data_IF_824747376396
#
_entry.id   IF_824747376396
#
_cell.length_a   1.000
_cell.length_b   1.000
_cell.length_c   1.000
_cell.angle_alpha   90.00
_cell.angle_beta   90.00
_cell.angle_gamma   90.00
#
_symmetry.space_group_name_H-M   'P 1'
#
loop_
_entity.id
_entity.type
_entity.pdbx_description
1 polymer ?
#
# COMPACT_ATOMS: atom_id res chain seq x y z
N UNK A 1 -10.14 -16.71 -20.88
CA UNK A 1 -11.16 -15.94 -22.09
C UNK A 1 -11.09 -14.60 -21.79
N UNK A 2 -10.16 -13.99 -22.26
CA UNK A 2 -10.45 -12.33 -22.04
C UNK A 2 -11.58 -11.99 -23.12
N UNK A 3 -12.98 -11.68 -22.50
CA UNK A 3 -13.82 -10.63 -23.00
C UNK A 3 -13.42 -9.52 -22.81
N UNK A 4 -13.18 -8.19 -23.74
CA UNK A 4 -13.32 -7.03 -24.45
C UNK A 4 -14.61 -6.66 -24.65
N UNK A 5 -15.00 -6.10 -23.65
CA UNK A 5 -15.87 -5.25 -23.98
C UNK A 5 -15.21 -3.43 -22.87
N UNK A 6 -15.68 -2.47 -24.06
CA UNK A 6 -15.06 -0.87 -23.29
C UNK A 6 -16.52 -0.76 -22.23
N UNK A 7 -15.83 -1.36 -20.95
CA UNK A 7 -17.23 -1.28 -19.79
C UNK A 7 -16.87 0.02 -19.14
N UNK A 8 -17.41 1.11 -20.09
CA UNK A 8 -17.72 2.44 -19.76
C UNK A 8 -18.60 2.58 -18.62
N UNK A 9 -17.93 3.37 -17.60
CA UNK A 9 -19.15 3.55 -16.17
C UNK A 9 -18.76 5.04 -15.95
N UNK A 10 -19.84 5.96 -15.34
CA UNK A 10 -19.84 7.00 -14.68
C UNK A 10 -20.11 7.18 -13.15
N UNK A 11 -18.74 7.48 -12.38
CA UNK A 11 -19.70 7.66 -11.07
C UNK A 11 -19.65 9.09 -10.32
N UNK A 12 -20.77 9.48 -9.95
CA UNK A 12 -21.04 10.76 -9.43
C UNK A 12 -20.37 10.69 -7.86
N UNK A 13 -19.41 11.46 -7.72
CA UNK A 13 -19.15 11.83 -6.44
C UNK A 13 -19.22 13.19 -5.82
N UNK A 14 -19.46 13.42 -4.17
CA UNK A 14 -19.70 15.06 -3.72
C UNK A 14 -18.45 15.98 -4.32
N UNK A 15 -17.41 16.01 -5.19
CA UNK A 15 -16.39 17.00 -5.93
C UNK A 15 -16.49 17.20 -7.21
N UNK A 16 -17.46 15.74 -7.62
CA UNK A 16 -17.70 15.91 -9.42
C UNK A 16 -17.69 14.34 -9.47
N UNK A 17 -17.58 14.42 -11.11
CA UNK A 17 -17.78 12.93 -11.82
C UNK A 17 -16.83 12.46 -11.94
N UNK A 18 -16.40 11.13 -11.96
CA UNK A 18 -15.44 10.17 -12.73
C UNK A 18 -16.24 9.61 -13.80
N UNK A 19 -15.35 9.40 -14.99
CA UNK A 19 -15.60 8.60 -15.92
C UNK A 19 -14.66 7.80 -16.08
N UNK A 20 -14.84 6.67 -16.19
CA UNK A 20 -13.90 5.13 -16.23
C UNK A 20 -14.26 4.32 -17.47
N UNK A 21 -12.98 4.21 -17.86
CA UNK A 21 -12.96 2.64 -19.04
C UNK A 21 -12.14 2.11 -19.02
N UNK A 22 -12.60 0.98 -18.93
CA UNK A 22 -11.73 -0.92 -18.97
C UNK A 22 -11.30 -1.02 -19.99
N UNK A 23 -9.76 -1.46 -20.44
CA UNK A 23 -9.28 -1.87 -21.44
C UNK A 23 -8.91 -2.78 -21.19
N UNK A 24 -8.08 -3.54 -20.15
CA UNK A 24 -8.30 -4.89 -19.90
C UNK A 24 -7.93 -5.20 -18.51
N UNK A 25 -9.10 -6.50 -18.01
CA UNK A 25 -8.60 -6.34 -16.72
C UNK A 25 -8.97 -7.65 -16.48
N UNK A 26 -7.78 -8.69 -15.62
CA UNK A 26 -7.69 -9.90 -15.53
C UNK A 26 -8.98 -10.12 -14.10
N UNK A 27 -9.24 -8.79 -13.40
CA UNK A 27 -10.01 -9.22 -12.79
C UNK A 27 -11.16 -8.11 -12.74
N UNK A 28 -12.50 -8.56 -12.61
CA UNK A 28 -13.21 -7.05 -12.70
C UNK A 28 -13.11 -6.21 -11.81
N UNK A 29 -13.49 -4.76 -12.41
CA UNK A 29 -13.00 -3.79 -11.14
C UNK A 29 -13.85 -3.21 -10.19
N UNK A 30 -14.87 -3.90 -9.74
CA UNK A 30 -15.59 -3.75 -8.48
C UNK A 30 -15.23 -4.67 -8.03
N UNK A 31 -14.34 -5.89 -8.32
CA UNK A 31 -13.49 -6.52 -6.93
C UNK A 31 -12.40 -6.38 -6.96
N UNK A 32 -11.41 -5.00 -7.90
CA UNK A 32 -10.35 -4.39 -7.43
C UNK A 32 -10.59 -3.22 -6.50
N UNK A 33 -11.71 -2.32 -7.24
CA UNK A 33 -11.71 -1.21 -6.01
C UNK A 33 -13.45 -0.71 -6.20
N UNK A 34 -12.97 0.35 -5.43
CA UNK A 34 -14.20 1.44 -5.08
C UNK A 34 -13.86 2.79 -5.80
N UNK A 35 -14.32 3.90 -5.44
CA UNK A 35 -14.15 5.09 -5.78
C UNK A 35 -14.75 6.48 -4.87
N UNK A 36 -14.00 7.12 -3.96
CA UNK A 36 -14.86 8.34 -3.31
C UNK A 36 -14.40 9.34 -3.42
N UNK A 37 -14.62 10.28 -2.56
CA UNK A 37 -14.24 11.91 -3.19
C UNK A 37 -13.19 12.35 -1.88
N UNK A 38 -11.99 13.02 -2.38
CA UNK A 38 -10.63 13.38 -1.35
C UNK A 38 -10.97 14.66 -1.06
N UNK A 39 -10.44 14.57 0.20
CA UNK A 39 -10.62 15.89 1.05
C UNK A 39 -9.57 16.80 0.47
N UNK A 40 -9.43 17.50 -1.04
CA UNK A 40 -8.07 17.81 -1.55
C UNK A 40 -8.74 18.40 -2.81
N UNK A 41 -8.72 20.00 -2.77
CA UNK A 41 -9.45 20.79 -3.83
C UNK A 41 -8.44 20.55 -5.28
N UNK A 42 -7.51 19.78 -5.42
CA UNK A 42 -6.15 19.63 -6.17
C UNK A 42 -6.69 18.50 -6.95
N UNK A 43 -7.11 17.45 -5.85
CA UNK A 43 -7.24 15.75 -6.21
C UNK A 43 -9.06 15.92 -6.21
N UNK A 44 -9.77 15.22 -6.61
CA UNK A 44 -11.21 15.25 -6.41
C UNK A 44 -12.24 13.85 -6.07
N UNK A 45 -10.97 12.80 -6.68
CA UNK A 45 -11.48 11.63 -6.16
C UNK A 45 -10.29 10.71 -6.35
N UNK A 46 -10.83 9.75 -5.20
CA UNK A 46 -9.78 8.44 -4.77
C UNK A 46 -10.43 7.02 -5.41
N UNK A 47 -9.00 6.22 -5.53
CA UNK A 47 -9.13 5.14 -6.30
C UNK A 47 -9.20 4.10 -4.81
N UNK A 48 -10.10 3.52 -4.07
CA UNK A 48 -10.51 2.65 -3.22
C UNK A 48 -10.49 0.97 -3.42
N UNK A 49 -8.97 0.53 -2.58
CA UNK A 49 -8.65 -0.67 -3.06
C UNK A 49 -9.65 -1.61 -2.03
N UNK A 50 -9.86 -2.61 -2.67
CA UNK A 50 -10.83 -3.81 -2.02
C UNK A 50 -9.84 -4.51 -1.50
N UNK A 51 -8.99 -4.78 -2.15
CA UNK A 51 -7.97 -6.17 -2.30
C UNK A 51 -6.50 -5.91 -1.04
N UNK A 52 -6.51 -4.73 -0.78
CA UNK A 52 -5.33 -3.96 0.27
C UNK A 52 -5.74 -3.57 1.70
N UNK A 53 -7.04 -4.04 2.08
CA UNK A 53 -7.02 -3.78 3.38
C UNK A 53 -6.79 -2.56 4.09
N UNK A 54 -6.69 -1.26 3.00
CA UNK A 54 -6.27 -0.01 3.36
C UNK A 54 -7.70 0.52 3.68
N UNK A 55 -8.39 1.20 2.96
CA UNK A 55 -9.80 1.93 3.20
C UNK A 55 -10.86 0.91 3.47
N UNK A 56 -11.28 -0.02 2.83
CA UNK A 56 -11.98 -1.67 3.60
C UNK A 56 -11.48 -2.57 3.65
N UNK A 57 -12.19 -3.44 4.84
CA UNK A 57 -11.33 -4.39 4.96
C UNK A 57 -11.32 -5.38 3.79
N UNK A 58 -10.43 -6.04 4.49
CA UNK A 58 -9.70 -6.90 3.05
C UNK A 58 -9.73 -8.54 3.66
N UNK A 59 -10.03 -9.49 3.00
CA UNK A 59 -10.01 -10.71 3.75
C UNK A 59 -8.30 -11.17 3.12
N UNK A 60 -8.08 -12.04 4.09
CA UNK A 60 -6.33 -12.24 4.26
C UNK A 60 -6.53 -12.88 2.45
N UNK A 61 -6.78 -14.22 2.23
CA UNK A 61 -7.47 -15.10 0.87
C UNK A 61 -7.78 -14.09 0.15
N UNK A 62 -7.97 -12.41 0.13
CA UNK A 62 -8.09 -12.07 -1.18
C UNK A 62 -6.74 -11.21 -1.58
N UNK A 63 -6.19 -10.82 -0.17
CA UNK A 63 -4.71 -9.89 -0.85
C UNK A 63 -4.21 -11.24 -0.94
N UNK A 64 -3.82 -12.02 -0.70
CA UNK A 64 -2.69 -13.17 -1.33
C UNK A 64 -2.53 -13.37 -2.46
N UNK A 65 -4.34 -13.22 -3.16
CA UNK A 65 -4.72 -13.76 -3.83
C UNK A 65 -4.50 -12.74 -5.64
N UNK A 66 -4.46 -11.36 -5.13
CA UNK A 66 -4.11 -10.45 -5.67
C UNK A 66 -2.65 -10.42 -5.96
N UNK A 67 -2.03 -10.15 -5.08
CA UNK A 67 -0.85 -10.58 -5.02
C UNK A 67 0.40 -11.93 -5.80
N UNK A 68 -0.25 -12.78 -5.69
CA UNK A 68 0.02 -14.21 -6.47
C UNK A 68 0.02 -13.82 -8.00
N UNK A 69 -1.31 -13.43 -8.14
CA UNK A 69 -1.80 -13.44 -9.60
C UNK A 69 -1.25 -12.27 -10.12
N UNK A 70 -0.60 -11.03 -9.09
CA UNK A 70 0.34 -10.14 -10.13
C UNK A 70 1.41 -10.59 -10.03
N UNK A 71 2.16 -11.64 -9.69
CA UNK A 71 4.03 -12.05 -9.21
C UNK A 71 3.27 -13.03 -10.49
N UNK A 72 2.46 -13.99 -10.36
CA UNK A 72 2.38 -14.73 -11.80
C UNK A 72 1.75 -14.02 -13.28
N UNK A 73 2.15 -12.83 -13.29
CA UNK A 73 2.48 -12.08 -14.44
C UNK A 73 3.91 -11.13 -14.56
N UNK A 74 4.98 -11.68 -13.85
CA UNK A 74 6.07 -10.95 -13.96
C UNK A 74 7.22 -11.93 -14.65
N UNK A 75 7.80 -11.65 -15.82
CA UNK A 75 8.94 -12.31 -16.41
C UNK A 75 9.77 -13.05 -15.19
N UNK A 76 9.86 -14.11 -15.18
CA UNK A 76 10.57 -15.23 -14.34
C UNK A 76 12.05 -14.96 -15.07
N UNK A 77 12.27 -14.15 -15.95
CA UNK A 77 13.60 -14.15 -16.42
C UNK A 77 14.90 -12.97 -16.46
N UNK A 78 14.34 -12.48 -15.96
CA UNK A 78 14.77 -11.07 -15.05
C UNK A 78 16.33 -11.40 -14.35
N UNK A 79 17.30 -11.01 -15.00
CA UNK A 79 18.87 -11.18 -14.76
C UNK A 79 18.58 -10.75 -13.54
N UNK A 80 19.47 -11.79 -12.75
CA UNK A 80 19.63 -11.96 -11.10
C UNK A 80 20.88 -11.29 -10.63
N UNK A 81 20.68 -10.48 -9.31
CA UNK A 81 19.70 -10.54 -8.29
C UNK A 81 18.72 -9.70 -8.53
N UNK A 82 17.47 -9.99 -7.97
CA UNK A 82 16.35 -9.33 -8.47
C UNK A 82 15.75 -8.33 -6.99
N UNK A 83 15.81 -7.52 -6.94
CA UNK A 83 14.79 -6.36 -5.54
C UNK A 83 13.35 -5.76 -5.61
N UNK A 84 12.74 -6.69 -5.39
CA UNK A 84 11.46 -6.07 -5.22
C UNK A 84 11.08 -5.01 -4.39
N UNK A 85 10.49 -3.59 -4.92
CA UNK A 85 10.38 -2.27 -4.24
C UNK A 85 9.09 -2.14 -3.63
N UNK A 86 8.92 -2.23 -2.67
CA UNK A 86 7.50 -1.25 -2.36
C UNK A 86 7.14 -0.06 -2.48
N UNK A 87 6.39 0.66 -2.82
CA UNK A 87 5.72 2.19 -2.50
C UNK A 87 4.98 2.33 -1.12
N UNK A 88 5.58 2.87 -0.06
CA UNK A 88 4.86 3.04 0.88
C UNK A 88 3.84 3.97 1.00
N UNK A 89 2.97 4.18 1.31
CA UNK A 89 2.15 3.28 2.62
C UNK A 89 1.62 2.09 1.65
N UNK A 90 0.28 2.44 1.28
CA UNK A 90 -0.90 1.43 0.48
C UNK A 90 0.37 0.13 0.17
N UNK A 91 1.31 0.12 -0.63
CA UNK A 91 1.95 -1.04 -1.45
C UNK A 91 2.67 -1.97 -1.04
N UNK A 92 2.66 -1.56 0.33
CA UNK A 92 4.18 -2.43 1.40
C UNK A 92 3.64 -3.83 1.64
N UNK A 93 2.39 -3.89 2.20
CA UNK A 93 1.93 -5.59 2.36
C UNK A 93 2.13 -6.28 1.16
N UNK A 94 1.28 -5.68 -0.26
CA UNK A 94 0.97 -5.57 -1.53
C UNK A 94 2.51 -5.95 -2.24
N UNK A 95 3.67 -5.66 -1.85
CA UNK A 95 5.02 -5.91 -2.27
C UNK A 95 5.89 -6.80 -1.78
N UNK A 96 5.49 -7.12 -0.95
CA UNK A 96 6.28 -7.99 0.31
C UNK A 96 5.22 -9.19 0.07
N UNK A 97 3.99 -9.40 -0.06
CA UNK A 97 3.03 -10.79 -0.73
C UNK A 97 3.91 -10.74 -1.96
N UNK A 98 4.32 -9.85 -2.96
CA UNK A 98 4.43 -10.19 -4.64
C UNK A 98 6.07 -10.81 -4.67
N UNK A 99 6.75 -10.24 -3.43
CA UNK A 99 7.97 -11.17 -3.03
C UNK A 99 8.01 -12.62 -3.04
N UNK A 100 7.56 -12.50 -2.28
CA UNK A 100 6.85 -13.96 -1.77
C UNK A 100 6.48 -14.79 -2.68
N UNK A 101 5.35 -14.84 -3.28
CA UNK A 101 4.93 -15.54 -4.49
C UNK A 101 5.63 -15.28 -5.67
N UNK A 102 6.38 -14.36 -6.11
CA UNK A 102 7.19 -14.05 -7.19
C UNK A 102 8.12 -15.46 -6.77
N UNK A 103 9.00 -15.65 -5.53
CA UNK A 103 10.48 -16.42 -5.06
C UNK A 103 9.40 -18.29 -5.26
N UNK A 104 7.95 -17.92 -4.74
CA UNK A 104 7.40 -19.40 -4.74
C UNK A 104 7.25 -19.83 -6.25
N UNK A 105 7.02 -18.83 -7.28
CA UNK A 105 6.58 -19.20 -8.56
C UNK A 105 7.56 -19.32 -9.63
N UNK A 106 8.75 -19.02 -9.38
CA UNK A 106 10.23 -19.26 -9.67
C UNK A 106 10.84 -20.23 -9.03
N UNK A 107 10.95 -20.10 -7.76
CA UNK A 107 11.94 -21.57 -7.16
C UNK A 107 13.56 -20.55 -6.88
N UNK A 108 13.25 -18.94 -7.23
CA UNK A 108 14.94 -18.29 -7.19
C UNK A 108 14.68 -17.66 -5.38
N UNK A 109 16.06 -18.27 -5.29
CA UNK A 109 16.36 -17.51 -4.09
C UNK A 109 17.03 -16.12 -3.85
N UNK A 110 17.57 -15.62 -5.48
CA UNK A 110 18.15 -14.16 -5.13
C UNK A 110 16.96 -13.81 -5.37
N UNK A 111 16.08 -13.60 -5.24
CA UNK A 111 14.81 -12.75 -5.14
C UNK A 111 14.90 -11.81 -3.57
N UNK A 112 15.57 -10.28 -3.44
CA UNK A 112 15.46 -9.93 -2.26
C UNK A 112 14.32 -8.78 -2.57
N UNK A 113 13.66 -7.98 -1.57
CA UNK A 113 12.95 -7.38 -0.94
C UNK A 113 13.68 -6.10 0.04
N UNK A 114 12.91 -4.89 -0.50
CA UNK A 114 12.88 -3.54 0.11
C UNK A 114 11.54 -2.88 0.04
N UNK A 115 11.20 -1.99 0.98
CA UNK A 115 10.42 -1.09 0.85
C UNK A 115 10.70 0.64 1.09
N UNK A 116 10.20 1.74 0.63
CA UNK A 116 10.44 2.97 0.79
C UNK A 116 9.80 3.26 1.98
N UNK A 117 9.92 3.81 2.51
CA UNK A 117 9.33 4.70 4.25
C UNK A 117 9.77 5.86 4.32
N UNK A 118 8.25 6.17 5.02
CA UNK A 118 8.45 8.34 5.89
C UNK A 118 8.93 8.13 7.01
N UNK A 119 9.78 6.81 7.37
CA UNK A 119 9.94 7.24 8.89
C UNK A 119 11.42 6.91 8.65
N UNK A 120 11.55 7.78 9.81
CA UNK A 120 13.32 8.30 10.08
C UNK A 120 13.72 7.03 11.39
N UNK A 121 14.97 6.41 10.80
CA UNK A 121 15.89 5.39 10.83
C UNK A 121 17.07 5.85 11.01
N UNK A 122 17.79 5.45 12.30
CA UNK A 122 19.14 5.72 12.69
C UNK A 122 20.22 4.66 11.16
N UNK A 123 20.18 4.78 10.08
CA UNK A 123 20.83 4.31 9.28
C UNK A 123 20.75 4.96 7.86
N UNK A 124 21.88 4.49 7.29
CA UNK A 124 22.74 5.22 5.92
C UNK A 124 21.33 4.74 5.23
N UNK A 125 21.20 6.09 3.99
CA UNK A 125 20.34 6.41 3.27
C UNK A 125 20.82 6.07 1.76
N UNK A 126 20.45 5.42 0.90
CA UNK A 126 20.79 4.96 -0.30
C UNK A 126 20.23 6.06 -1.01
N UNK A 127 18.88 6.87 -1.10
CA UNK A 127 18.36 7.74 -2.07
C UNK A 127 17.62 8.27 -1.45
N UNK A 128 16.63 9.04 -1.68
CA UNK A 128 15.47 10.02 -1.62
C UNK A 128 14.99 10.03 -2.62
N UNK A 129 13.49 10.18 -3.09
CA UNK A 129 12.61 10.74 -3.78
C UNK A 129 11.14 11.65 -3.27
N UNK A 130 10.80 11.75 -4.12
CA UNK A 130 9.34 13.02 -3.94
C UNK A 130 8.52 12.35 -5.05
N UNK A 131 6.88 12.18 -4.37
CA UNK A 131 6.17 12.25 -4.97
C UNK A 131 5.20 13.53 -5.33
N UNK A 132 5.39 13.60 -6.80
CA UNK A 132 4.92 15.17 -7.54
C UNK A 132 3.65 15.50 -6.79
N UNK A 133 2.85 15.02 -6.22
CA UNK A 133 1.62 14.93 -5.69
C UNK A 133 0.94 15.23 -4.34
N UNK A 134 2.00 14.61 -3.63
CA UNK A 134 1.85 14.47 -2.23
C UNK A 134 2.99 15.79 -1.71
N UNK A 135 2.50 16.91 -1.39
CA UNK A 135 3.40 17.61 -0.50
C UNK A 135 3.97 17.29 0.41
N UNK A 136 4.13 15.96 0.45
CA UNK A 136 4.69 14.98 1.60
C UNK A 136 6.13 14.66 1.64
N UNK A 137 6.38 14.85 2.73
CA UNK A 137 8.13 14.51 3.06
C UNK A 137 8.40 13.25 2.06
N UNK A 138 9.99 13.66 1.78
CA UNK A 138 10.75 12.55 0.53
C UNK A 138 10.38 11.54 0.72
N UNK A 139 10.06 10.58 0.31
CA UNK A 139 10.36 9.15 0.33
C UNK A 139 12.17 8.54 0.94
N UNK A 140 11.89 7.67 2.06
CA UNK A 140 13.14 7.47 2.38
C UNK A 140 13.37 6.08 1.58
N UNK A 141 14.75 5.54 1.16
CA UNK A 141 15.23 4.60 0.93
C UNK A 141 16.00 4.02 1.39
N UNK A 142 16.43 2.97 2.71
CA UNK A 142 17.55 3.20 3.45
C UNK A 142 18.45 1.80 2.59
N UNK A 143 20.15 1.92 2.38
CA UNK A 143 20.95 1.60 2.00
C UNK A 143 20.57 -0.29 2.93
N UNK A 144 20.48 -1.13 1.59
CA UNK A 144 20.17 -2.57 2.32
C UNK A 144 21.68 -3.11 2.97
N UNK A 145 21.73 -4.18 3.69
CA UNK A 145 22.70 -5.57 3.43
C UNK A 145 22.67 -6.51 2.86
N UNK A 146 22.24 -6.21 1.47
CA UNK A 146 21.71 -6.73 0.45
C UNK A 146 22.86 -6.80 -1.02
N UNK A 147 23.04 -7.93 -1.47
CA UNK A 147 23.52 -7.87 -3.13
C UNK A 147 22.77 -6.48 -4.07
N UNK A 148 24.17 -5.93 -4.67
CA UNK A 148 23.19 -5.28 -5.66
C UNK A 148 22.36 -5.88 -6.63
N UNK A 149 21.16 -4.98 -6.69
CA UNK A 149 20.54 -5.90 -7.54
C UNK A 149 20.53 -5.91 -9.45
N UNK A 150 20.84 -6.48 -10.28
CA UNK A 150 20.59 -6.64 -11.61
C UNK A 150 19.30 -6.07 -12.26
N UNK A 151 18.27 -6.50 -11.57
CA UNK A 151 16.66 -6.03 -11.88
C UNK A 151 15.96 -5.87 -10.92
N UNK A 152 14.87 -4.66 -11.37
CA UNK A 152 13.83 -4.13 -9.74
C UNK A 152 12.57 -4.57 -10.52
N UNK A 153 11.82 -5.10 -9.29
CA UNK A 153 10.47 -4.86 -9.33
C UNK A 153 9.65 -4.26 -8.19
N UNK A 154 9.15 -2.67 -9.15
CA UNK A 154 8.65 -1.98 -8.47
C UNK A 154 6.92 -2.08 -8.18
N UNK A 155 6.81 -2.26 -7.39
CA UNK A 155 5.14 -2.01 -6.80
C UNK A 155 4.45 -1.15 -6.39
N UNK A 156 3.64 -0.63 -6.99
CA UNK A 156 2.20 0.21 -6.45
C UNK A 156 1.21 -0.32 -6.25
N UNK A 157 -0.09 0.34 -5.79
CA UNK A 157 -1.23 0.17 -5.86
C UNK A 157 -1.61 0.22 -7.20
N UNK A 158 -1.12 1.51 -7.64
CA UNK A 158 -2.02 2.03 -8.57
C UNK A 158 -1.24 2.77 -9.40
N UNK A 159 -1.46 2.59 -10.81
CA UNK A 159 -0.25 3.30 -11.56
C UNK A 159 -1.50 4.74 -12.44
N UNK A 160 -1.32 6.11 -12.54
CA UNK A 160 -2.08 7.35 -12.69
C UNK A 160 -1.14 7.61 -13.97
N UNK A 161 -0.22 8.66 -13.60
CA UNK A 161 0.63 9.41 -14.34
C UNK A 161 2.20 8.51 -14.72
N UNK A 162 2.68 7.71 -13.74
CA UNK A 162 3.71 7.27 -13.83
C UNK A 162 4.82 8.23 -13.35
N UNK A 163 4.88 9.27 -12.51
CA UNK A 163 5.48 10.30 -12.70
C UNK A 163 6.65 9.60 -10.88
N UNK A 164 5.60 9.10 -10.20
CA UNK A 164 6.18 8.41 -8.96
C UNK A 164 6.83 7.34 -9.20
N UNK A 165 6.75 6.26 -9.71
CA UNK A 165 7.43 5.31 -10.38
C UNK A 165 8.20 5.47 -11.18
N UNK A 166 8.97 6.85 -12.19
CA UNK A 166 9.89 7.29 -12.62
C UNK A 166 10.90 7.99 -11.99
N UNK A 167 10.57 8.53 -11.04
CA UNK A 167 11.63 9.60 -10.14
C UNK A 167 11.87 7.91 -9.12
N UNK A 168 11.66 7.53 -8.43
CA UNK A 168 12.00 6.30 -7.77
C UNK A 168 13.26 5.50 -8.65
N UNK A 169 12.33 5.05 -9.90
CA UNK A 169 13.33 4.20 -10.71
C UNK A 169 14.80 4.79 -10.79
N UNK A 170 14.62 6.37 -11.68
CA UNK A 170 15.61 7.19 -11.58
C UNK A 170 16.83 7.12 -10.45
N UNK A 171 16.13 7.03 -9.58
CA UNK A 171 17.01 7.23 -8.02
C UNK A 171 17.62 6.16 -7.39
N UNK A 172 16.57 4.85 -7.98
CA UNK A 172 17.66 3.98 -7.79
C UNK A 172 18.65 3.18 -9.08
N UNK A 173 18.28 3.58 -10.15
CA UNK A 173 19.46 3.11 -11.39
C UNK A 173 19.88 3.93 -11.26
N UNK A 174 20.52 5.44 -10.71
CA UNK A 174 21.61 6.03 -10.14
C UNK A 174 22.64 5.23 -9.54
N UNK A 175 22.02 5.04 -8.04
CA UNK A 175 22.04 4.36 -7.26
C UNK A 175 23.18 2.71 -7.40
N UNK A 176 22.47 2.38 -7.97
CA UNK A 176 22.66 1.24 -8.78
C UNK A 176 22.62 1.05 -10.43
N UNK A 177 24.18 1.57 -10.87
CA UNK A 177 24.04 1.80 -12.18
C UNK A 177 24.07 0.47 -12.99
N UNK A 178 24.30 -0.84 -12.60
CA UNK A 178 24.16 -1.92 -13.06
C UNK A 178 22.85 -2.54 -13.51
N UNK A 179 22.06 -2.04 -12.91
CA UNK A 179 20.74 -2.76 -12.95
C UNK A 179 20.49 -2.88 -14.42
N UNK A 180 19.93 -4.03 -15.14
CA UNK A 180 19.71 -4.40 -16.44
C UNK A 180 18.14 -4.38 -17.25
N UNK A 181 17.34 -4.19 -16.10
CA UNK A 181 15.76 -4.59 -16.33
C UNK A 181 14.94 -4.18 -15.21
N UNK A 182 13.80 -3.61 -15.37
CA UNK A 182 12.97 -3.52 -14.67
C UNK A 182 11.52 -3.79 -14.92
N UNK A 183 10.77 -4.56 -13.75
CA UNK A 183 9.26 -4.63 -13.62
C UNK A 183 8.32 -3.94 -13.10
N UNK A 184 7.09 -3.52 -13.65
CA UNK A 184 6.46 -2.74 -12.35
C UNK A 184 4.99 -3.76 -12.20
N UNK A 185 4.79 -3.82 -10.80
CA UNK A 185 3.62 -5.02 -10.71
C UNK A 185 2.47 -3.67 -10.02
N UNK A 186 1.12 -3.65 -10.30
CA UNK A 186 0.01 -2.91 -10.10
C UNK A 186 -1.14 -3.09 -10.02
N UNK A 187 -2.01 -3.44 -9.07
CA UNK A 187 -3.51 -3.53 -8.85
C UNK A 187 -3.85 -2.86 -10.44
N UNK A 188 -4.05 -1.62 -10.37
CA UNK A 188 -5.17 -0.73 -11.27
C UNK A 188 -3.66 -0.35 -11.81
N UNK A 189 -3.74 0.03 -13.59
CA UNK A 189 -3.25 1.15 -14.41
C UNK A 189 -3.85 1.58 -14.88
N UNK A 190 -3.85 3.02 -14.88
CA UNK A 190 -4.68 3.71 -15.53
C UNK A 190 -4.35 5.49 -16.42
N UNK A 191 -3.36 4.52 -16.87
CA UNK A 191 -1.98 5.09 -17.56
C UNK A 191 -2.33 5.21 -18.97
N UNK A 192 -3.42 4.25 -19.31
CA UNK A 192 -3.33 4.19 -20.56
C UNK A 192 -3.32 5.79 -21.97
N UNK A 193 -2.55 5.36 -23.20
CA UNK A 193 -2.36 6.15 -23.40
C UNK A 193 -0.93 7.49 -23.27
N UNK A 194 -0.52 7.44 -21.93
CA UNK A 194 0.72 7.90 -21.14
C UNK A 194 1.70 6.75 -21.68
N UNK A 195 2.66 7.68 -22.23
CA UNK A 195 3.50 7.15 -22.88
C UNK A 195 5.06 6.65 -20.96
N UNK A 196 4.59 6.55 -19.75
CA UNK A 196 5.31 6.85 -19.04
C UNK A 196 6.64 5.89 -18.63
N UNK A 197 6.10 4.98 -19.29
CA UNK A 197 7.39 3.61 -19.54
C UNK A 197 8.63 4.26 -21.00
N UNK A 198 8.29 4.87 -21.78
CA UNK A 198 9.89 5.63 -22.24
C UNK A 198 10.42 6.40 -21.14
N UNK A 199 10.25 7.04 -20.37
CA UNK A 199 10.48 7.98 -19.29
C UNK A 199 11.74 6.74 -17.94
N UNK A 200 11.22 5.57 -18.08
CA UNK A 200 12.03 4.60 -17.20
C UNK A 200 13.46 4.28 -17.54
N UNK A 201 14.82 4.43 -16.64
CA UNK A 201 15.71 4.29 -17.24
C UNK A 201 16.19 3.11 -17.54
N UNK A 202 15.42 1.99 -17.78
CA UNK A 202 15.95 0.57 -18.25
C UNK A 202 14.69 0.11 -18.49
N UNK A 203 15.04 -0.80 -19.47
CA UNK A 203 13.85 -1.99 -19.95
C UNK A 203 12.87 -1.91 -19.33
N UNK A 204 11.43 -1.82 -19.57
CA UNK A 204 10.59 -1.85 -18.70
C UNK A 204 9.48 -2.98 -18.57
N UNK A 205 8.90 -4.05 -18.08
CA UNK A 205 7.38 -4.18 -18.35
C UNK A 205 6.60 -4.03 -17.88
N UNK A 206 5.33 -4.25 -17.89
CA UNK A 206 4.32 -3.97 -16.90
C UNK A 206 3.16 -5.57 -16.00
N UNK A 207 3.46 -5.73 -15.28
CA UNK A 207 2.41 -6.21 -15.07
C UNK A 207 1.00 -5.74 -13.99
N UNK A 208 -0.36 -5.79 -14.20
CA UNK A 208 -1.03 -5.54 -13.75
C UNK A 208 -2.58 -6.49 -13.72
N UNK A 209 -3.34 -6.20 -13.02
CA UNK A 209 -4.50 -6.89 -12.99
C UNK A 209 -5.46 -6.57 -13.63
N UNK A 210 -5.75 -4.96 -13.72
CA UNK A 210 -6.93 -4.04 -14.12
C UNK A 210 -5.96 -2.63 -15.32
N UNK A 211 -6.22 -3.12 -16.09
CA UNK A 211 -5.81 -1.84 -17.18
C UNK A 211 -6.88 -0.56 -17.56
N UNK A 212 -6.71 0.69 -17.60
CA UNK A 212 -8.10 1.38 -18.51
C UNK A 212 -7.73 3.03 -18.24
N UNK A 213 -8.65 3.58 -18.46
CA UNK A 213 -8.31 5.42 -18.33
C UNK A 213 -9.61 5.79 -16.98
N UNK A 214 -9.20 6.70 -16.63
CA UNK A 214 -10.04 7.94 -15.65
C UNK A 214 -9.85 8.82 -16.20
N UNK A 215 -11.11 9.94 -16.63
CA UNK A 215 -11.37 11.21 -16.66
C UNK A 215 -12.25 12.08 -15.65
N UNK A 216 -11.84 12.90 -14.84
CA UNK A 216 -12.13 13.76 -14.04
C UNK A 216 -12.76 15.26 -14.57
N UNK A 217 -14.11 15.01 -13.85
CA UNK A 217 -14.73 16.20 -14.52
C UNK A 217 -15.46 17.08 -12.95
N UNK A 218 -14.21 18.48 -12.94
CA UNK A 218 -14.91 18.70 -11.69
C UNK A 218 -16.31 19.21 -11.48
N UNK A 219 -16.68 19.46 -10.20
CA UNK A 219 -18.26 20.26 -9.97
C UNK A 219 -17.62 21.17 -8.83
N UNK A 220 -17.84 22.33 -8.49
CA UNK A 220 -17.80 23.23 -7.94
C UNK A 220 -18.39 22.82 -6.77
N UNK A 221 -17.41 22.36 -5.67
CA UNK A 221 -18.16 22.58 -4.18
C UNK A 221 -16.91 23.32 -3.39
N UNK A 222 -18.03 23.99 -2.76
CA UNK A 222 -17.06 24.81 -1.75
C UNK A 222 -16.02 24.54 -0.74
N UNK A 223 -15.10 25.95 -0.90
CA UNK A 223 -14.04 25.63 -0.17
C UNK A 223 -13.65 24.97 0.69
N UNK A 224 -12.59 23.59 0.29
CA UNK A 224 -12.52 22.95 0.76
C UNK A 224 -11.02 23.75 1.62
N UNK A 225 -10.68 23.77 2.77
CA UNK A 225 -9.54 24.78 3.72
C UNK A 225 -8.06 24.14 3.44
N UNK A 226 -7.28 25.26 2.44
CA UNK A 226 -5.89 24.63 2.30
C UNK A 226 -5.24 24.29 3.18
N UNK A 227 -5.43 24.34 5.31
CA UNK A 227 -4.36 24.23 5.55
C UNK A 227 -3.87 22.56 5.82
N UNK A 228 -4.56 21.75 4.73
CA UNK A 228 -3.98 20.60 4.25
C UNK A 228 -2.63 20.07 3.96
N UNK A 229 -1.94 21.15 3.33
CA UNK A 229 -0.95 21.06 2.62
C UNK A 229 0.55 20.73 3.31
N UNK A 230 0.26 21.57 4.58
CA UNK A 230 1.81 21.53 5.07
C UNK A 230 2.11 20.45 5.89
N UNK A 231 1.23 19.77 6.83
CA UNK A 231 1.24 18.78 7.80
C UNK A 231 1.46 17.62 7.28
N UNK A 232 1.08 17.36 5.61
CA UNK A 232 1.74 15.62 5.07
C UNK A 232 2.80 15.84 4.85
N UNK A 233 3.49 17.11 4.93
CA UNK A 233 5.27 16.79 4.63
C UNK A 233 6.90 15.91 6.40
N UNK A 234 5.95 16.00 7.01
CA UNK A 234 6.51 15.41 8.32
C UNK A 234 6.74 14.01 8.34
N UNK A 235 8.22 13.49 8.68
CA UNK A 235 8.86 12.16 8.21
C UNK A 235 8.60 12.09 9.95
N UNK A 236 8.08 10.41 10.25
CA UNK A 236 8.24 10.40 11.79
C UNK A 236 9.43 9.40 12.18
N UNK A 237 10.07 9.30 13.36
CA UNK A 237 10.92 8.82 13.43
C UNK A 237 10.95 7.83 14.27
N UNK A 238 12.27 6.95 13.92
CA UNK A 238 11.69 5.55 14.76
C UNK A 238 13.18 5.44 15.98
N UNK A 239 12.97 5.58 16.70
CA UNK A 239 14.25 5.20 17.54
C UNK A 239 14.79 3.90 17.95
N UNK A 240 13.41 3.01 17.80
CA UNK A 240 13.82 1.55 18.04
C UNK A 240 13.42 1.00 16.76
N UNK A 241 13.44 -0.30 15.78
CA UNK A 241 12.77 -0.42 14.96
C UNK A 241 13.22 -2.15 14.73
N UNK A 242 12.17 -3.07 14.67
CA UNK A 242 12.96 -4.40 13.72
C UNK A 242 12.50 -4.07 12.53
N UNK A 243 13.46 -4.43 11.45
CA UNK A 243 13.29 -4.67 10.21
C UNK A 243 12.60 -5.56 9.76
N UNK A 244 11.53 -4.72 9.06
CA UNK A 244 9.91 -5.36 8.66
C UNK A 244 10.61 -5.42 6.85
N UNK A 245 11.21 -4.46 6.65
CA UNK A 245 11.77 -4.61 5.55
C UNK A 245 12.41 -3.02 5.23
N UNK A 246 12.38 -2.10 5.76
CA UNK A 246 12.98 -1.09 6.11
C UNK A 246 14.76 -1.24 5.13
N UNK A 247 15.40 -1.74 5.71
CA UNK A 247 16.81 -2.21 5.98
C UNK A 247 16.87 -3.22 4.58
N UNK A 248 15.58 -3.82 4.37
CA UNK A 248 15.89 -4.90 2.84
C UNK A 248 16.12 -6.33 3.67
N UNK A 249 15.61 -7.56 2.82
CA UNK A 249 15.16 -8.65 3.30
C UNK A 249 15.94 -10.02 2.42
N UNK A 250 17.09 -10.89 2.84
CA UNK A 250 17.01 -11.69 1.66
C UNK A 250 15.97 -13.01 1.83
N UNK A 251 14.71 -13.01 3.23
CA UNK A 251 13.66 -13.95 3.05
C UNK A 251 12.82 -13.23 3.53
N UNK A 252 12.02 -14.27 2.72
CA UNK A 252 10.32 -13.99 4.13
C UNK A 252 10.44 -14.11 5.05
N UNK A 253 9.59 -12.87 5.57
CA UNK A 253 9.32 -12.75 7.47
C UNK A 253 8.80 -13.72 8.12
N UNK A 254 8.99 -14.34 8.98
CA UNK A 254 8.29 -15.14 9.45
C UNK A 254 8.81 -14.65 11.01
N UNK A 255 7.29 -13.91 11.66
CA UNK A 255 7.23 -13.49 13.00
C UNK A 255 6.01 -13.72 13.85
N UNK A 256 5.73 -13.81 15.09
CA UNK A 256 5.04 -13.88 15.90
C UNK A 256 5.03 -12.90 16.42
N UNK A 257 3.72 -12.29 17.32
CA UNK A 257 3.53 -11.04 17.79
C UNK A 257 4.82 -11.40 19.25
N UNK A 258 4.74 -10.15 20.13
CA UNK A 258 5.86 -10.17 21.02
C UNK A 258 4.80 -10.47 21.50
N UNK A 259 3.24 -9.96 22.00
CA UNK A 259 2.96 -10.47 23.23
C UNK A 259 1.59 -11.13 23.02
N UNK A 260 1.08 -11.38 23.86
CA UNK A 260 0.22 -12.80 24.10
C UNK A 260 -0.93 -12.20 23.06
N UNK A 261 -1.72 -13.26 22.07
CA UNK A 261 -2.64 -13.37 21.16
C UNK A 261 -3.84 -13.02 21.87
N UNK A 262 -4.75 -12.25 21.98
CA UNK A 262 -6.05 -12.48 22.59
C UNK A 262 -6.90 -13.94 22.51
N UNK A 263 -7.80 -13.68 23.22
CA UNK A 263 -9.11 -14.91 22.74
C UNK A 263 -9.89 -14.65 21.54
N UNK A 264 -10.40 -15.44 20.91
CA UNK A 264 -10.52 -15.01 19.47
C UNK A 264 -12.45 -15.54 19.86
N UNK A 265 -13.39 -14.71 20.38
CA UNK A 265 -14.59 -15.35 20.39
C UNK A 265 -15.63 -15.45 19.67
N UNK A 266 -15.45 -14.35 18.09
CA UNK A 266 -16.09 -14.22 16.92
C UNK A 266 -15.53 -13.72 15.68
N UNK A 267 -16.30 -12.86 15.08
CA UNK A 267 -15.63 -12.44 13.56
C UNK A 267 -14.25 -10.76 14.35
N UNK A 268 -13.32 -11.16 13.72
CA UNK A 268 -12.04 -10.43 14.36
C UNK A 268 -11.34 -9.21 13.22
N UNK A 269 -11.18 -8.08 13.40
CA UNK A 269 -10.13 -7.32 12.58
C UNK A 269 -9.19 -6.97 13.09
N UNK A 270 -8.22 -7.05 11.98
CA UNK A 270 -6.75 -7.01 12.46
C UNK A 270 -6.54 -5.72 12.07
N UNK A 271 -5.77 -4.51 12.46
CA UNK A 271 -5.67 -3.16 12.25
C UNK A 271 -4.45 -3.53 12.14
N UNK A 272 -3.49 -3.20 11.33
CA UNK A 272 -2.00 -2.58 10.89
C UNK A 272 -1.85 -0.97 11.04
N UNK A 273 -0.99 -0.30 11.52
CA UNK A 273 -0.53 1.05 11.73
C UNK A 273 0.26 1.78 11.09
N UNK A 274 -0.31 2.17 9.59
CA UNK A 274 0.28 3.43 8.03
C UNK A 274 0.96 2.08 7.69
N UNK A 275 2.80 2.27 7.56
CA UNK A 275 3.03 1.49 6.71
C UNK A 275 3.48 -0.51 7.64
N UNK A 276 3.03 -0.43 9.07
CA UNK A 276 3.19 -1.46 9.41
C UNK A 276 2.19 -2.74 8.93
N UNK A 277 2.40 -3.23 7.91
CA UNK A 277 1.02 -3.80 7.44
C UNK A 277 1.01 -5.50 7.51
N UNK A 278 2.46 -5.74 7.09
CA UNK A 278 2.54 -7.34 6.51
C UNK A 278 2.78 -8.14 7.73
N UNK A 279 3.31 -8.45 8.70
CA UNK A 279 3.04 -9.17 10.19
C UNK A 279 1.72 -9.21 10.29
N UNK A 280 1.02 -8.10 10.95
CA UNK A 280 -0.71 -8.28 10.69
C UNK A 280 -1.19 -9.14 9.74
N UNK A 281 -0.99 -8.99 8.73
CA UNK A 281 -1.31 -10.07 7.63
C UNK A 281 -1.50 -11.35 7.80
N UNK A 282 -0.14 -11.15 7.56
CA UNK A 282 0.38 -12.82 7.97
C UNK A 282 -0.48 -13.58 9.14
N UNK A 283 -0.52 -12.56 10.49
CA UNK A 283 -0.80 -13.45 11.61
C UNK A 283 -2.77 -13.51 11.23
N UNK A 284 -3.36 -12.65 10.03
CA UNK A 284 -4.51 -13.03 9.36
C UNK A 284 -4.61 -13.85 9.04
N UNK A 285 -3.79 -14.30 8.16
CA UNK A 285 -3.71 -15.69 7.16
C UNK A 285 -3.53 -16.61 8.00
N UNK A 286 -2.62 -17.03 9.20
CA UNK A 286 -2.68 -17.76 9.98
C UNK A 286 -3.86 -18.17 10.66
N UNK A 287 -4.76 -17.22 11.43
CA UNK A 287 -6.04 -17.59 12.25
C UNK A 287 -7.36 -17.57 11.13
N UNK A 288 -6.68 -17.65 10.01
CA UNK A 288 -8.08 -18.25 8.99
C UNK A 288 -7.94 -19.36 8.55
N UNK A 289 -6.44 -20.02 8.59
CA UNK A 289 -6.03 -21.16 8.80
C UNK A 289 -6.55 -21.97 9.92
N UNK A 290 -6.08 -21.67 11.01
CA UNK A 290 -6.79 -22.22 12.31
C UNK A 290 -8.74 -22.18 12.27
N UNK A 291 -9.42 -21.28 11.44
CA UNK A 291 -11.01 -21.55 11.01
C UNK A 291 -11.70 -20.35 11.24
N UNK A 292 -10.54 -19.34 11.79
CA UNK A 292 -11.13 -17.83 12.22
C UNK A 292 -11.91 -16.93 11.22
N UNK A 293 -12.81 -16.10 11.92
CA UNK A 293 -13.29 -15.23 10.44
C UNK A 293 -12.57 -14.22 10.83
N UNK A 294 -11.45 -13.98 9.94
CA UNK A 294 -10.44 -12.49 10.38
C UNK A 294 -11.05 -11.97 8.98
N UNK A 295 -10.65 -10.26 9.07
CA UNK A 295 -10.38 -9.57 7.87
C UNK A 295 -9.48 -8.45 8.42
N UNK A 296 -8.64 -8.23 7.21
CA UNK A 296 -7.24 -6.97 7.20
C UNK A 296 -7.83 -5.72 7.40
N UNK A 297 -7.30 -4.95 8.06
CA UNK A 297 -7.42 -3.29 7.57
C UNK A 297 -6.36 -2.33 8.00
N UNK A 298 -6.20 -1.00 7.58
CA UNK A 298 -4.82 -0.47 8.12
C UNK A 298 -5.24 0.88 8.21
N UNK A 299 -4.68 1.75 8.74
CA UNK A 299 -4.66 3.01 9.15
C UNK A 299 -3.61 3.79 8.11
N UNK A 300 -4.69 5.37 7.53
CA UNK A 300 -3.87 5.87 6.58
C UNK A 300 -3.55 7.37 6.53
N UNK A 301 -2.96 8.01 6.32
CA UNK A 301 -2.36 9.25 6.35
C UNK A 301 -3.37 10.16 5.40
N UNK A 302 -3.68 9.37 4.47
CA UNK A 302 -4.48 10.06 3.44
C UNK A 302 -6.04 10.37 4.19
N UNK A 303 -6.47 12.26 4.07
CA UNK A 303 -7.55 12.07 4.37
C UNK A 303 -8.76 12.29 3.04
N UNK A 304 -9.83 10.95 3.37
CA UNK A 304 -11.24 11.25 2.20
C UNK A 304 -12.20 11.47 2.70
N UNK A 305 -13.24 12.46 2.29
CA UNK A 305 -14.47 12.51 2.48
C UNK A 305 -15.42 11.28 3.01
N UNK A 306 -16.39 12.24 3.74
CA UNK A 306 -17.20 10.84 3.79
C UNK A 306 -18.02 10.59 2.90
N UNK A 307 -18.54 9.57 2.18
CA UNK A 307 -19.59 9.10 1.09
C UNK A 307 -19.41 8.24 0.09
N UNK A 308 -20.02 7.30 -0.80
CA UNK A 308 -19.73 6.55 -1.63
C UNK A 308 -19.05 5.23 -0.89
N UNK A 309 -17.31 5.25 -1.42
CA UNK A 309 -16.79 3.78 -0.76
C UNK A 309 -16.74 4.25 0.71
N UNK A 310 -16.45 5.51 1.25
CA UNK A 310 -15.90 5.99 2.78
C UNK A 310 -17.71 6.15 3.91
N UNK A 311 -17.38 5.06 4.24
CA UNK A 311 -19.00 5.35 5.09
C UNK A 311 -18.88 5.87 6.78
N UNK A 312 -17.52 5.24 7.51
CA UNK A 312 -17.16 5.90 8.52
C UNK A 312 -15.95 6.41 8.17
N UNK A 313 -15.58 7.75 9.17
CA UNK A 313 -14.11 7.81 9.30
C UNK A 313 -13.74 8.09 10.67
N UNK A 314 -12.63 7.50 11.42
CA UNK A 314 -12.09 7.99 12.23
C UNK A 314 -10.74 9.00 12.05
N UNK A 315 -10.88 10.00 12.85
CA UNK A 315 -9.48 10.67 12.59
C UNK A 315 -8.85 10.34 14.36
N UNK A 316 -7.00 10.39 14.51
CA UNK A 316 -6.81 10.33 15.53
C UNK A 316 -5.12 10.74 14.93
N UNK A 317 -4.36 10.79 16.35
CA UNK A 317 -2.68 10.78 16.36
C UNK A 317 -2.27 9.75 15.81
N UNK A 318 -1.05 10.27 14.99
CA UNK A 318 -0.90 9.10 14.54
C UNK A 318 1.16 8.54 15.76
N UNK A 319 0.97 7.21 15.38
CA UNK A 319 2.14 6.38 16.68
C UNK A 319 3.17 6.69 16.09
N UNK A 320 3.92 7.34 15.11
CA UNK A 320 5.07 7.91 14.43
C UNK A 320 6.02 8.45 15.19
N UNK A 321 5.03 10.01 15.87
CA UNK A 321 5.50 11.25 16.27
C UNK A 321 5.69 12.41 15.13
N UNK A 322 4.86 12.23 14.38
CA UNK A 322 4.83 12.98 12.84
C UNK A 322 4.25 14.36 13.42
N UNK A 323 2.87 14.07 14.22
CA UNK A 323 2.34 15.27 14.08
C UNK A 323 1.54 15.21 13.21
N UNK A 324 1.00 14.25 12.23
CA UNK A 324 -0.18 14.53 11.54
C UNK A 324 -1.17 13.47 11.59
N UNK A 325 -2.17 13.78 11.27
CA UNK A 325 -3.89 13.19 12.01
C UNK A 325 -3.82 11.42 10.86
N UNK A 326 -3.87 10.51 11.62
CA UNK A 326 -4.08 9.37 11.00
C UNK A 326 -5.64 8.97 10.75
N UNK A 327 -6.07 7.93 10.03
CA UNK A 327 -7.41 7.92 9.82
C UNK A 327 -7.53 6.43 10.10
N UNK A 328 -8.64 6.03 9.79
CA UNK A 328 -9.10 4.40 9.84
C UNK A 328 -11.03 4.96 9.50
N UNK A 329 -11.04 3.84 8.19
CA UNK A 329 -12.38 4.06 7.29
C UNK A 329 -13.04 2.92 7.81
N UNK A 330 -14.35 2.87 7.66
CA UNK A 330 -15.18 1.81 6.96
C UNK A 330 -14.82 0.67 8.49
N UNK A 331 -14.25 1.03 9.74
CA UNK A 331 -14.00 0.18 10.76
C UNK A 331 -15.76 0.33 12.02
N UNK A 332 -16.63 0.11 11.89
CA UNK A 332 -17.36 0.22 12.54
C UNK A 332 -18.15 -0.66 13.44
N UNK A 333 -17.76 -0.23 15.03
CA UNK A 333 -18.36 -1.56 15.86
C UNK A 333 -19.80 -2.17 15.16
N UNK A 334 -20.51 -1.71 14.83
CA UNK A 334 -21.60 -2.14 14.72
C UNK A 334 -21.69 -3.51 13.50
N UNK A 335 -20.53 -3.88 13.18
CA UNK A 335 -20.44 -5.15 12.13
C UNK A 335 -20.21 -6.07 13.31
N UNK A 336 -20.14 -5.85 14.57
CA UNK A 336 -20.28 -7.19 15.44
C UNK A 336 -18.60 -7.31 15.43
N UNK A 337 -17.61 -7.13 14.59
CA UNK A 337 -16.17 -7.62 14.97
C UNK A 337 -15.30 -7.25 16.49
N UNK A 338 -14.41 -7.94 16.91
CA UNK A 338 -13.53 -7.38 17.95
C UNK A 338 -12.27 -7.23 16.76
N UNK A 339 -11.40 -5.69 17.72
CA UNK A 339 -10.61 -5.15 16.65
C UNK A 339 -9.08 -4.91 17.56
N UNK A 340 -8.08 -6.12 16.78
CA UNK A 340 -6.74 -5.84 17.26
C UNK A 340 -5.84 -4.72 16.40
N UNK A 341 -4.99 -3.68 16.93
CA UNK A 341 -4.14 -3.28 16.50
C UNK A 341 -3.02 -3.73 16.91
N UNK A 342 -2.07 -3.72 15.68
CA UNK A 342 -1.21 -4.11 15.64
C UNK A 342 0.03 -2.79 15.37
N UNK A 343 1.27 -3.28 16.12
CA UNK A 343 2.07 -2.01 16.37
C UNK A 343 3.21 -2.58 16.35
N UNK A 344 4.21 -1.48 15.67
CA UNK A 344 5.16 -2.06 15.69
C UNK A 344 6.41 -0.72 16.57
N UNK A 345 5.41 0.35 17.16
CA UNK A 345 6.23 1.35 17.35
C UNK A 345 5.69 1.37 19.68
N UNK A 346 5.14 0.27 19.90
CA UNK A 346 5.01 -0.15 21.43
C UNK A 346 3.84 0.69 21.90
N UNK A 347 3.12 0.25 22.34
CA UNK A 347 1.79 0.50 22.99
C UNK A 347 1.02 1.88 23.36
N UNK A 348 1.73 2.15 24.34
CA UNK A 348 2.16 3.41 24.65
C UNK A 348 2.43 4.63 23.68
N UNK A 349 2.15 4.61 22.24
CA UNK A 349 2.24 5.31 21.25
C UNK A 349 0.74 5.26 20.82
N UNK A 350 0.32 4.32 20.67
CA UNK A 350 -0.86 3.94 20.06
C UNK A 350 -2.91 5.29 20.99
N UNK A 351 -3.03 6.14 19.89
CA UNK A 351 -3.94 6.97 20.37
C UNK A 351 -4.93 6.50 21.04
N UNK A 352 -5.43 6.39 22.34
CA UNK A 352 -6.19 6.23 23.63
C UNK A 352 -7.89 6.29 22.75
N UNK A 353 -7.88 7.43 22.30
CA UNK A 353 -9.20 8.04 21.29
C UNK A 353 -9.54 6.76 20.52
N UNK A 354 -8.20 6.18 19.45
CA UNK A 354 -8.49 5.12 18.77
C UNK A 354 -8.99 3.55 19.42
N UNK A 355 -8.77 3.66 20.39
CA UNK A 355 -8.30 2.05 21.18
C UNK A 355 -10.07 2.53 22.01
N UNK A 356 -10.12 3.57 22.41
CA UNK A 356 -11.81 3.68 23.08
C UNK A 356 -12.88 3.53 22.27
N UNK A 357 -12.26 4.25 20.94
CA UNK A 357 -13.44 4.14 20.04
C UNK A 357 -13.66 3.09 19.06
N UNK A 358 -13.19 1.85 19.32
CA UNK A 358 -12.45 0.66 18.83
C UNK A 358 -13.05 -0.50 19.61
N UNK A 359 -12.95 -0.06 20.69
CA UNK A 359 -12.19 -1.06 21.99
C UNK A 359 -11.71 -2.07 21.95
N UNK A 360 -10.58 -1.99 20.99
CA UNK A 360 -9.04 -2.39 20.73
C UNK A 360 -8.95 -2.94 21.66
N UNK A 361 -7.81 -3.85 21.48
CA UNK A 361 -7.08 -5.02 22.00
C UNK A 361 -5.68 -4.68 21.18
N UNK A 362 -4.72 -4.29 21.85
CA UNK A 362 -3.05 -4.17 21.21
C UNK A 362 -2.48 -5.09 20.98
N UNK A 363 -1.85 -5.48 19.56
CA UNK A 363 -0.90 -6.47 19.23
C UNK A 363 0.44 -5.65 19.25
N UNK A 364 1.63 -6.12 19.72
CA UNK A 364 3.30 -5.83 19.74
C UNK A 364 4.30 -6.47 18.70
N UNK A 365 4.76 -5.73 17.98
CA UNK A 365 6.10 -6.33 17.37
C UNK A 365 6.65 -5.61 17.34
N UNK A 366 7.20 -5.44 18.87
CA UNK A 366 8.39 -4.35 19.20
C UNK A 366 10.01 -4.64 19.01
N UNK A 367 10.96 -3.65 19.14
CA UNK A 367 12.00 -3.98 19.16
C UNK A 367 12.83 -4.00 20.09
#
# INVERSE_FOLDING_TARGET
MLTAADKTQSIQLATGRLDIAVDKAAWPLDSLCAFAARENPRRGFLVVSRVLGRYLPATPQMMRQSARDLAARLPDDLPGPVLVVGLAETAVCLAQTVHEEFRLATGRVDIHFLHSTRQQLDHPLLCRFEEPHSHASAHLIYRPALPEPRSLVLVDDEISTGTTLCNLAQALATAWPRIEAMAVATLTDWSTGKAWQARMPRPTCIAALLRGRMEWTQETTTVLNSSFDTAAASLGRMATHRNFGRLGLDRPIVCEPDTAVPEILGPLRIIGTGEFTYPPFLLAERLVEEGHDVVVQATSRSPALRGAAMATKLRFADNYGTGVPNYLYNADRADGRANWIAHETGAATIDPGLIAALRAELIGWTA
#
